data_IF_379724955119
#
_entry.id   IF_379724955119
#
_cell.length_a   1.000
_cell.length_b   1.000
_cell.length_c   1.000
_cell.angle_alpha   90.00
_cell.angle_beta   90.00
_cell.angle_gamma   90.00
#
_symmetry.space_group_name_H-M   'P 1'
#
loop_
_entity.id
_entity.type
_entity.pdbx_description
1 polymer ?
#
# COMPACT_ATOMS: atom_id res chain seq x y z
N UNK A 1 -1.99 -33.85 -34.92
CA UNK A 1 -1.27 -34.67 -33.00
C UNK A 1 -0.65 -32.93 -32.74
N UNK A 2 -1.71 -33.07 -31.50
CA UNK A 2 -1.58 -31.26 -31.15
C UNK A 2 0.16 -30.82 -30.11
N UNK A 3 -0.39 -29.35 -30.53
CA UNK A 3 1.06 -28.94 -29.76
C UNK A 3 0.30 -28.20 -28.10
N UNK A 4 -0.53 -29.12 -27.73
CA UNK A 4 -1.07 -28.65 -26.49
C UNK A 4 -0.44 -28.66 -25.21
N UNK A 5 0.58 -29.58 -24.99
CA UNK A 5 0.81 -29.94 -23.64
C UNK A 5 2.30 -29.61 -23.10
N UNK A 6 2.98 -27.99 -23.84
CA UNK A 6 4.07 -27.91 -23.29
C UNK A 6 3.65 -26.70 -22.30
N UNK A 7 2.99 -25.76 -22.04
CA UNK A 7 2.40 -25.04 -21.83
C UNK A 7 2.28 -24.67 -19.86
N UNK A 8 1.63 -25.75 -19.15
CA UNK A 8 1.11 -25.99 -17.81
C UNK A 8 2.11 -25.80 -16.70
N UNK A 9 3.38 -26.20 -16.97
CA UNK A 9 4.28 -26.28 -15.96
C UNK A 9 5.45 -25.28 -15.22
N UNK A 10 5.53 -24.06 -15.73
CA UNK A 10 6.38 -23.34 -15.02
C UNK A 10 5.97 -22.52 -13.94
N UNK A 11 4.69 -22.28 -13.75
CA UNK A 11 4.40 -21.17 -12.89
C UNK A 11 4.33 -21.38 -10.98
N UNK A 12 3.93 -22.67 -11.19
CA UNK A 12 3.61 -23.42 -9.91
C UNK A 12 5.30 -23.88 -8.98
N UNK A 13 5.97 -24.52 -10.01
CA UNK A 13 7.34 -24.55 -9.93
C UNK A 13 8.04 -23.47 -9.41
N UNK A 14 7.74 -22.11 -10.46
CA UNK A 14 8.83 -21.34 -9.93
C UNK A 14 8.27 -20.41 -8.63
N UNK A 15 7.27 -20.81 -7.62
CA UNK A 15 6.52 -20.14 -6.46
C UNK A 15 7.15 -21.31 -5.84
N UNK A 16 7.16 -21.98 -5.85
CA UNK A 16 7.87 -23.13 -5.27
C UNK A 16 9.40 -23.20 -5.20
N UNK A 17 10.21 -22.96 -6.38
CA UNK A 17 11.41 -22.81 -6.37
C UNK A 17 12.17 -21.79 -5.79
N UNK A 18 11.18 -20.73 -6.02
CA UNK A 18 11.51 -19.38 -4.66
C UNK A 18 11.37 -19.40 -2.83
N UNK A 19 10.76 -20.47 -2.93
CA UNK A 19 10.40 -21.07 -1.32
C UNK A 19 11.69 -21.87 -0.97
N UNK A 20 12.02 -22.23 -1.70
CA UNK A 20 13.03 -23.72 -1.10
C UNK A 20 14.33 -23.27 -0.98
N UNK A 21 14.31 -23.61 1.38
CA UNK A 21 15.79 -23.05 1.74
C UNK A 21 16.76 -23.41 1.68
N UNK A 22 17.09 -23.78 -0.31
CA UNK A 22 18.86 -24.10 -0.56
C UNK A 22 19.52 -22.48 -0.48
N UNK A 23 19.71 -21.94 0.70
CA UNK A 23 20.19 -20.83 0.77
C UNK A 23 21.18 -20.78 2.84
N UNK A 24 22.44 -21.48 2.12
CA UNK A 24 23.09 -21.82 3.52
C UNK A 24 23.81 -19.66 3.11
N UNK A 25 24.23 -19.37 3.98
CA UNK A 25 24.49 -18.19 4.76
C UNK A 25 26.33 -18.13 4.51
N UNK A 26 26.67 -18.58 3.19
CA UNK A 26 28.35 -18.98 3.20
C UNK A 26 28.61 -17.80 1.57
N UNK A 27 29.50 -16.95 1.87
CA UNK A 27 30.05 -16.09 1.38
C UNK A 27 29.56 -15.50 0.02
N UNK A 28 29.48 -13.68 -0.04
CA UNK A 28 29.74 -12.94 -1.28
C UNK A 28 28.82 -12.74 -2.45
N UNK A 29 27.39 -13.01 -2.26
CA UNK A 29 26.74 -12.58 -3.05
C UNK A 29 26.86 -11.22 -3.58
N UNK A 30 27.54 -10.90 -4.43
CA UNK A 30 28.13 -9.69 -5.08
C UNK A 30 26.72 -8.63 -4.97
N UNK A 31 26.98 -7.73 -4.48
CA UNK A 31 25.53 -6.67 -4.53
C UNK A 31 25.06 -6.36 -5.87
N UNK A 32 25.53 -6.72 -6.96
CA UNK A 32 24.36 -6.95 -8.60
C UNK A 32 23.88 -8.81 -8.16
N UNK A 33 23.64 -9.54 -7.53
CA UNK A 33 22.89 -10.75 -7.73
C UNK A 33 21.89 -10.36 -6.83
N UNK A 34 22.07 -9.86 -5.42
CA UNK A 34 21.10 -9.56 -4.66
C UNK A 34 20.15 -8.15 -5.32
N UNK A 35 20.76 -7.23 -6.20
CA UNK A 35 19.71 -6.25 -7.03
C UNK A 35 18.99 -6.95 -8.25
N UNK A 36 19.24 -8.05 -8.73
CA UNK A 36 18.83 -8.70 -9.67
C UNK A 36 17.59 -9.53 -9.17
N UNK A 37 17.66 -10.03 -7.88
CA UNK A 37 16.61 -10.69 -7.50
C UNK A 37 15.46 -9.95 -6.40
N UNK A 38 15.77 -8.91 -6.10
CA UNK A 38 14.82 -7.74 -5.71
C UNK A 38 13.73 -7.37 -6.91
N UNK A 39 14.81 -6.93 -8.01
CA UNK A 39 13.67 -6.26 -9.34
C UNK A 39 13.45 -7.50 -9.83
N UNK A 40 13.88 -8.50 -9.75
CA UNK A 40 12.28 -9.90 -10.20
C UNK A 40 11.20 -9.88 -9.67
N UNK A 41 11.53 -9.87 -8.51
CA UNK A 41 10.43 -10.09 -7.09
C UNK A 41 9.06 -8.95 -7.53
N UNK A 42 9.98 -7.41 -7.70
CA UNK A 42 8.99 -6.47 -8.19
C UNK A 42 8.27 -6.60 -9.59
N UNK A 43 9.38 -6.95 -10.43
CA UNK A 43 8.66 -7.26 -11.53
C UNK A 43 7.35 -8.79 -11.20
N UNK A 44 7.63 -9.82 -11.06
CA UNK A 44 6.82 -11.20 -10.69
C UNK A 44 5.58 -10.19 -9.89
N UNK A 45 5.42 -9.38 -8.75
CA UNK A 45 4.35 -8.57 -8.29
C UNK A 45 3.86 -7.48 -9.16
N UNK A 46 4.48 -7.02 -10.36
CA UNK A 46 3.60 -6.22 -11.28
C UNK A 46 2.72 -7.05 -12.39
N UNK A 47 3.72 -8.43 -12.93
CA UNK A 47 3.31 -9.51 -13.44
C UNK A 47 1.75 -9.93 -13.16
N UNK A 48 2.11 -10.48 -12.17
CA UNK A 48 0.80 -10.73 -11.15
C UNK A 48 -0.25 -10.68 -11.38
N UNK A 49 -0.35 -8.88 -10.51
CA UNK A 49 -1.64 -8.28 -10.81
C UNK A 49 -1.65 -7.97 -12.13
N UNK A 50 -1.34 -7.58 -12.86
CA UNK A 50 -1.41 -7.31 -14.68
C UNK A 50 -2.41 -8.77 -15.07
N UNK A 51 -1.72 -10.17 -14.41
CA UNK A 51 -2.12 -11.22 -15.03
C UNK A 51 -3.91 -11.29 -14.11
N UNK A 52 -3.59 -11.35 -13.12
CA UNK A 52 -5.18 -11.11 -12.38
C UNK A 52 -6.34 -10.40 -12.75
N UNK A 53 -5.75 -9.36 -13.43
CA UNK A 53 -6.76 -8.17 -13.76
C UNK A 53 -7.05 -8.75 -15.55
N UNK A 54 -6.13 -9.27 -16.45
CA UNK A 54 -6.21 -9.29 -17.76
C UNK A 54 -6.62 -10.60 -18.59
N UNK A 55 -5.15 -11.95 -17.93
CA UNK A 55 -4.84 -12.84 -18.53
C UNK A 55 -5.71 -14.01 -17.73
N UNK A 56 -5.88 -14.07 -16.66
CA UNK A 56 -6.62 -14.84 -15.74
C UNK A 56 -8.20 -15.25 -16.28
N UNK A 57 -8.95 -13.97 -16.16
CA UNK A 57 -10.30 -14.44 -16.79
C UNK A 57 -10.66 -14.35 -18.14
N UNK A 58 -9.88 -13.91 -18.87
CA UNK A 58 -10.27 -14.35 -20.18
C UNK A 58 -9.40 -15.56 -20.76
N UNK A 59 -8.74 -16.33 -19.78
CA UNK A 59 -8.30 -17.56 -20.48
C UNK A 59 -9.17 -18.59 -19.65
N UNK A 60 -9.47 -18.49 -18.53
CA UNK A 60 -10.44 -19.40 -17.94
C UNK A 60 -11.94 -19.33 -18.50
N UNK A 61 -12.28 -17.60 -19.23
CA UNK A 61 -13.67 -17.98 -19.32
C UNK A 61 -13.44 -18.75 -21.32
N UNK A 62 -12.43 -18.26 -22.13
CA UNK A 62 -12.17 -18.52 -23.70
C UNK A 62 -11.79 -19.84 -23.92
N UNK A 63 -10.27 -19.82 -23.12
CA UNK A 63 -9.16 -20.97 -23.58
C UNK A 63 -9.08 -21.83 -22.86
N UNK A 64 -9.41 -22.23 -21.77
CA UNK A 64 -9.46 -23.58 -20.74
C UNK A 64 -10.34 -24.41 -20.56
N UNK A 65 -10.17 -25.59 -20.83
CA UNK A 65 -10.99 -26.97 -20.93
C UNK A 65 -12.18 -26.77 -20.24
N UNK A 66 -13.12 -27.39 -20.67
CA UNK A 66 -14.59 -27.41 -20.39
C UNK A 66 -14.66 -27.27 -19.04
N UNK A 67 -14.35 -28.54 -18.13
CA UNK A 67 -14.28 -28.72 -16.61
C UNK A 67 -13.65 -27.86 -15.94
N UNK A 68 -12.39 -26.97 -16.56
CA UNK A 68 -11.52 -25.95 -15.74
C UNK A 68 -12.52 -24.74 -15.42
N UNK A 69 -13.18 -24.24 -16.84
CA UNK A 69 -14.34 -23.52 -17.00
C UNK A 69 -15.44 -23.10 -16.19
N UNK A 70 -15.96 -24.49 -15.51
CA UNK A 70 -17.11 -24.72 -15.00
C UNK A 70 -16.69 -24.78 -13.57
N UNK A 71 -15.64 -25.09 -12.82
CA UNK A 71 -15.01 -24.73 -11.80
C UNK A 71 -14.45 -23.31 -11.22
N UNK A 72 -13.98 -22.44 -12.72
CA UNK A 72 -13.44 -21.07 -12.70
C UNK A 72 -15.64 -20.21 -12.54
N UNK A 73 -16.36 -20.96 -12.91
CA UNK A 73 -17.70 -20.18 -13.06
C UNK A 73 -17.89 -20.47 -11.71
N UNK A 74 -18.50 -21.88 -11.41
CA UNK A 74 -18.53 -21.90 -10.09
C UNK A 74 -17.96 -21.16 -8.75
N UNK A 75 -17.01 -21.13 -8.91
CA UNK A 75 -15.64 -19.78 -7.83
C UNK A 75 -16.22 -18.65 -8.03
N UNK A 76 -16.52 -17.90 -9.04
CA UNK A 76 -17.12 -16.07 -9.51
C UNK A 76 -18.43 -16.64 -9.41
N UNK A 77 -19.54 -17.71 -9.47
CA UNK A 77 -20.58 -17.22 -8.45
C UNK A 77 -20.71 -17.62 -7.16
N UNK A 78 -20.18 -18.69 -6.61
CA UNK A 78 -19.57 -18.81 -5.14
C UNK A 78 -19.22 -16.84 -4.51
N UNK A 79 -17.93 -16.59 -5.19
CA UNK A 79 -17.77 -15.46 -4.63
C UNK A 79 -18.74 -13.92 -4.93
N UNK A 80 -19.04 -14.50 -5.76
CA UNK A 80 -20.52 -13.17 -6.31
C UNK A 80 -21.67 -13.30 -4.82
N UNK A 81 -22.42 -14.22 -4.79
CA UNK A 81 -23.31 -14.94 -4.31
C UNK A 81 -23.22 -15.01 -2.75
N UNK A 82 -22.33 -16.14 -2.69
CA UNK A 82 -21.71 -15.99 -0.82
C UNK A 82 -20.83 -15.14 -0.25
N UNK A 83 -19.70 -15.03 -0.81
CA UNK A 83 -18.34 -14.68 -0.61
C UNK A 83 -18.31 -12.95 -0.47
N UNK A 84 -19.10 -12.17 -1.18
CA UNK A 84 -18.91 -10.63 -1.74
C UNK A 84 -18.97 -9.73 -0.42
N UNK A 85 -19.56 -9.76 0.81
CA UNK A 85 -19.10 -9.66 1.90
C UNK A 85 -18.02 -9.91 2.75
N UNK A 86 -17.29 -10.62 2.36
CA UNK A 86 -15.88 -11.12 2.81
C UNK A 86 -15.16 -10.33 3.39
N UNK A 87 -14.77 -9.46 2.53
CA UNK A 87 -13.47 -8.50 2.69
C UNK A 87 -13.92 -7.03 3.81
N UNK A 88 -15.54 -7.16 4.21
CA UNK A 88 -15.40 -6.00 5.61
C UNK A 88 -15.15 -7.24 7.05
N UNK A 89 -15.54 -8.38 6.60
CA UNK A 89 -15.67 -8.89 8.03
C UNK A 89 -13.81 -9.72 8.56
N UNK A 90 -12.82 -9.40 7.54
CA UNK A 90 -11.51 -9.32 8.13
C UNK A 90 -11.50 -11.01 8.48
N UNK A 91 -12.30 -12.08 8.21
CA UNK A 91 -12.30 -13.70 8.74
C UNK A 91 -11.57 -14.58 7.97
N UNK A 92 -10.77 -14.18 6.97
CA UNK A 92 -9.76 -14.83 5.79
C UNK A 92 -8.36 -14.62 6.61
N UNK A 93 -7.86 -13.76 6.96
CA UNK A 93 -7.19 -13.48 7.73
C UNK A 93 -5.88 -14.72 8.17
N UNK A 94 -4.31 -14.85 7.36
CA UNK A 94 -3.70 -15.91 7.93
C UNK A 94 -2.26 -15.26 8.34
N UNK A 95 -2.39 -14.99 9.44
CA UNK A 95 -1.57 -14.57 10.07
C UNK A 95 0.66 -14.69 9.89
N UNK A 96 0.75 -16.19 9.38
CA UNK A 96 1.68 -16.87 8.45
C UNK A 96 2.17 -16.29 7.25
N UNK A 97 0.95 -15.56 6.57
CA UNK A 97 1.16 -14.54 4.84
C UNK A 97 2.16 -13.48 5.55
N UNK A 98 1.49 -12.97 6.15
CA UNK A 98 2.69 -11.63 6.79
C UNK A 98 4.48 -12.40 6.73
N UNK A 99 4.36 -12.58 7.35
CA UNK A 99 5.63 -13.46 8.10
C UNK A 99 6.75 -14.12 6.83
N UNK A 100 5.89 -13.83 5.43
CA UNK A 100 6.81 -14.74 4.45
C UNK A 100 8.54 -13.72 4.16
N UNK A 101 9.49 -14.96 4.19
CA UNK A 101 10.45 -14.13 4.07
C UNK A 101 10.63 -13.20 2.55
N UNK A 102 9.90 -13.39 1.92
CA UNK A 102 10.00 -12.82 0.65
C UNK A 102 9.73 -11.01 0.62
N UNK A 103 8.73 -10.76 1.66
CA UNK A 103 8.28 -9.61 1.91
C UNK A 103 9.74 -8.95 2.62
N UNK A 104 10.69 -9.74 3.23
CA UNK A 104 11.92 -8.53 3.54
C UNK A 104 12.75 -8.34 2.58
N UNK A 105 12.61 -9.43 1.72
CA UNK A 105 13.47 -8.35 0.22
C UNK A 105 12.43 -7.13 -0.73
N UNK A 106 11.41 -6.98 -0.33
CA UNK A 106 10.64 -5.88 -1.20
C UNK A 106 11.13 -5.01 -0.18
N UNK A 107 10.67 -5.25 1.48
CA UNK A 107 11.38 -4.33 2.24
C UNK A 107 12.56 -3.45 2.39
N UNK A 108 13.54 -3.95 1.80
CA UNK A 108 14.77 -3.82 0.96
C UNK A 108 14.73 -3.38 -0.25
N UNK A 109 14.07 -3.42 -0.70
CA UNK A 109 14.25 -2.73 -2.38
C UNK A 109 14.10 -1.34 -1.85
N UNK A 110 13.25 -1.16 -1.44
CA UNK A 110 12.93 0.39 -0.88
C UNK A 110 13.49 0.71 0.59
N UNK A 111 14.16 0.28 1.27
CA UNK A 111 14.53 0.64 2.39
C UNK A 111 13.46 1.27 3.47
N UNK A 112 12.10 0.55 3.34
CA UNK A 112 11.56 0.70 4.49
C UNK A 112 11.54 0.46 5.97
N UNK A 113 11.54 1.33 6.73
CA UNK A 113 11.73 1.63 7.96
C UNK A 113 10.66 2.06 8.51
N UNK A 114 10.16 1.85 10.12
CA UNK A 114 9.50 1.90 11.00
C UNK A 114 9.86 2.63 12.48
N UNK A 115 9.78 3.77 12.99
CA UNK A 115 9.93 4.30 13.57
C UNK A 115 8.55 4.82 14.55
N UNK A 116 9.01 4.55 16.07
CA UNK A 116 7.40 5.15 16.60
C UNK A 116 8.13 5.88 17.59
N UNK A 117 7.08 6.80 17.43
CA UNK A 117 7.28 7.88 18.52
C UNK A 117 7.02 7.71 20.32
N UNK A 118 6.40 6.60 20.77
CA UNK A 118 5.73 6.24 21.61
C UNK A 118 5.25 4.65 21.57
N UNK A 119 5.58 4.40 22.36
CA UNK A 119 4.40 2.45 22.89
C UNK A 119 2.76 2.99 22.96
N UNK A 120 2.27 1.93 22.35
CA UNK A 120 0.87 2.15 22.48
C UNK A 120 0.51 0.90 23.81
N UNK A 121 -0.72 1.27 24.31
CA UNK A 121 -1.61 0.21 24.99
C UNK A 121 -1.74 -1.28 24.46
N UNK A 122 -1.43 -2.04 24.71
CA UNK A 122 -2.05 -3.42 23.82
C UNK A 122 -3.50 -3.59 23.70
N UNK A 123 -4.15 -3.05 24.90
CA UNK A 123 -5.54 -3.17 25.02
C UNK A 123 -6.25 -2.00 24.40
N UNK A 124 -5.44 -1.24 23.62
CA UNK A 124 -6.19 -0.42 22.88
C UNK A 124 -6.32 -0.37 21.70
N UNK A 125 -7.52 0.71 21.41
CA UNK A 125 -7.94 0.13 19.50
C UNK A 125 -8.06 1.93 19.20
N UNK A 126 -7.20 1.35 17.94
CA UNK A 126 -6.13 2.45 17.43
C UNK A 126 -6.78 2.87 15.63
N UNK A 127 -6.77 3.51 15.24
CA UNK A 127 -7.24 4.06 13.50
C UNK A 127 -5.98 4.87 13.42
N UNK A 128 -5.24 3.91 12.66
CA UNK A 128 -3.72 4.52 12.43
C UNK A 128 -4.23 5.71 11.04
N UNK A 129 -3.92 6.71 10.75
CA UNK A 129 -4.19 7.29 9.45
C UNK A 129 -2.78 7.32 9.01
N UNK A 130 -2.59 6.87 7.34
CA UNK A 130 -1.49 6.81 7.19
C UNK A 130 -1.47 8.10 6.01
N UNK A 131 0.21 9.14 5.93
CA UNK A 131 0.17 10.36 5.04
C UNK A 131 1.50 9.99 4.29
N UNK A 132 1.81 10.98 3.44
CA UNK A 132 1.03 10.34 1.81
C UNK A 132 0.46 9.08 1.56
N UNK A 133 -0.56 9.61 0.77
CA UNK A 133 -0.95 8.36 0.06
C UNK A 133 0.03 7.63 -0.91
N UNK A 134 1.06 8.74 -1.72
CA UNK A 134 1.99 8.15 -2.79
C UNK A 134 0.89 7.92 -4.07
N UNK A 135 1.76 7.37 -4.68
CA UNK A 135 1.00 6.49 -6.22
C UNK A 135 0.75 5.26 -5.63
N UNK A 136 1.26 4.25 -4.82
CA UNK A 136 0.37 3.12 -5.12
C UNK A 136 0.19 3.04 -3.54
N UNK A 137 0.85 3.48 -2.23
CA UNK A 137 1.03 3.65 -0.91
C UNK A 137 2.00 2.24 -0.72
N UNK A 138 2.86 2.25 -1.00
CA UNK A 138 3.74 0.96 -0.78
C UNK A 138 4.38 0.42 0.68
N UNK A 139 4.80 1.66 1.01
CA UNK A 139 5.19 2.22 2.56
C UNK A 139 4.29 1.37 3.27
N UNK A 140 2.72 2.07 2.99
CA UNK A 140 1.20 1.35 3.99
C UNK A 140 1.55 -0.35 4.09
N UNK A 141 1.41 -0.58 2.59
CA UNK A 141 1.45 -1.94 2.49
C UNK A 141 2.59 -2.88 3.04
N UNK A 142 3.44 -2.58 2.69
CA UNK A 142 5.14 -2.89 3.47
C UNK A 142 4.89 -3.51 4.71
N UNK A 143 4.60 -1.70 5.60
CA UNK A 143 4.20 -1.34 6.94
C UNK A 143 2.98 -2.01 7.81
N UNK A 144 2.05 -2.42 7.72
CA UNK A 144 0.69 -2.60 7.89
C UNK A 144 0.08 -4.19 7.11
N UNK A 145 0.61 -4.59 6.39
CA UNK A 145 0.15 -5.75 5.51
C UNK A 145 1.18 -6.72 5.43
N UNK A 146 2.40 -6.40 5.78
CA UNK A 146 3.32 -7.56 6.20
C UNK A 146 4.18 -7.54 7.84
N UNK A 147 4.79 -8.27 7.96
CA UNK A 147 5.74 -7.89 9.54
C UNK A 147 6.98 -7.54 8.61
N UNK A 148 7.44 -7.25 7.57
CA UNK A 148 9.08 -7.01 7.04
C UNK A 148 9.57 -5.77 8.08
N UNK A 149 8.54 -4.73 8.19
CA UNK A 149 9.32 -3.88 9.28
C UNK A 149 9.25 -4.13 10.71
N UNK A 150 8.79 -5.32 11.19
CA UNK A 150 8.97 -5.59 12.96
C UNK A 150 7.81 -4.59 13.35
N UNK A 151 6.66 -4.45 12.42
CA UNK A 151 5.17 -3.75 12.80
C UNK A 151 4.60 -4.93 14.34
N UNK A 152 5.11 -5.90 14.49
CA UNK A 152 4.29 -6.72 15.75
C UNK A 152 5.20 -6.60 16.65
N UNK A 153 6.56 -6.68 16.43
CA UNK A 153 7.36 -6.61 17.75
C UNK A 153 7.72 -4.93 18.14
N UNK A 154 7.00 -3.98 17.20
CA UNK A 154 7.19 -2.59 17.89
C UNK A 154 6.18 -2.43 18.17
N UNK A 155 4.72 -2.89 18.29
CA UNK A 155 3.47 -2.70 18.71
C UNK A 155 2.72 -3.64 19.13
N UNK A 156 3.62 -4.60 20.17
CA UNK A 156 2.56 -6.37 20.66
C UNK A 156 1.26 -5.78 21.33
N UNK A 157 0.63 -6.84 20.89
CA UNK A 157 -0.47 -7.19 21.30
C UNK A 157 -1.57 -6.44 20.28
N UNK A 158 -1.14 -5.48 19.46
CA UNK A 158 -2.50 -5.20 18.22
C UNK A 158 -2.39 -5.74 17.34
N UNK A 159 -3.50 -6.27 16.78
CA UNK A 159 -4.62 -6.87 15.94
C UNK A 159 -5.05 -5.63 14.98
N UNK A 160 -3.77 -5.10 13.66
CA UNK A 160 -3.77 -4.37 12.94
C UNK A 160 -4.08 -5.13 11.80
N UNK A 161 -5.56 -4.32 11.12
CA UNK A 161 -5.28 -4.36 9.39
C UNK A 161 -5.58 -3.84 8.71
N UNK A 162 -5.12 -3.36 7.46
CA UNK A 162 -4.45 -2.03 6.50
C UNK A 162 -6.02 -2.44 5.52
N UNK A 163 -6.59 -1.24 5.83
CA UNK A 163 -7.87 -1.11 4.81
C UNK A 163 -7.81 -0.19 3.45
N UNK A 164 -8.43 -0.93 2.65
CA UNK A 164 -8.17 -0.15 1.14
C UNK A 164 -9.80 -0.21 0.03
N UNK A 165 -9.86 0.27 -0.67
CA UNK A 165 -11.18 0.54 -1.53
C UNK A 165 -11.70 -1.17 -1.95
N UNK A 166 -12.77 -1.31 -1.84
CA UNK A 166 -13.92 -2.52 -1.96
C UNK A 166 -13.37 -2.82 -3.50
N UNK A 167 -13.17 -2.18 -4.45
CA UNK A 167 -13.29 -2.09 -6.00
C UNK A 167 -11.69 -3.14 -6.23
N UNK A 168 -10.37 -3.02 -4.98
CA UNK A 168 -9.50 -4.08 -5.17
C UNK A 168 -9.63 -5.44 -4.76
N UNK A 169 -10.90 -5.93 -4.06
CA UNK A 169 -11.59 -6.99 -3.73
C UNK A 169 -12.01 -7.42 -4.99
N UNK A 170 -12.41 -6.78 -6.29
CA UNK A 170 -12.94 -7.16 -7.27
C UNK A 170 -12.37 -8.19 -8.33
N UNK A 171 -11.26 -7.89 -7.57
CA UNK A 171 -10.26 -8.54 -8.75
C UNK A 171 -10.28 -9.99 -8.39
N UNK A 172 -10.34 -11.44 -9.27
CA UNK A 172 -9.98 -12.93 -8.54
C UNK A 172 -8.97 -13.32 -8.11
N UNK A 173 -8.35 -14.07 -7.81
CA UNK A 173 -7.16 -14.39 -6.57
C UNK A 173 -6.44 -13.73 -6.51
N UNK A 174 -6.49 -12.19 -6.31
CA UNK A 174 -5.72 -10.52 -5.89
C UNK A 174 -6.83 -10.78 -4.77
N UNK A 175 -8.07 -10.68 -4.79
CA UNK A 175 -8.90 -10.79 -3.25
C UNK A 175 -8.68 -11.49 -2.19
N UNK A 176 -8.01 -12.83 -2.84
CA UNK A 176 -7.84 -14.06 -2.04
C UNK A 176 -6.61 -13.51 -1.44
N UNK A 177 -5.39 -13.31 -1.86
CA UNK A 177 -4.08 -12.88 -1.51
C UNK A 177 -4.64 -11.79 -0.81
N UNK A 178 -4.87 -10.20 -0.89
CA UNK A 178 -5.33 -9.38 0.07
C UNK A 178 -5.83 -9.61 1.52
N UNK A 179 -7.54 -10.29 1.24
CA UNK A 179 -8.05 -10.97 2.58
C UNK A 179 -6.80 -11.98 3.76
N UNK A 180 -6.34 -12.99 2.89
CA UNK A 180 -5.23 -13.44 3.48
C UNK A 180 -4.09 -13.22 4.27
N UNK A 181 -3.97 -11.72 3.98
CA UNK A 181 -2.68 -10.54 4.29
C UNK A 181 -3.42 -10.11 5.55
N UNK A 182 -4.87 -10.03 5.33
CA UNK A 182 -5.90 -9.50 6.56
C UNK A 182 -6.03 -7.94 6.37
N UNK A 183 -5.90 -8.14 4.70
CA UNK A 183 -6.10 -6.27 4.05
C UNK A 183 -8.10 -6.17 4.23
N UNK A 184 -8.63 -5.49 4.12
CA UNK A 184 -10.11 -5.48 4.19
C UNK A 184 -10.35 -4.21 3.86
N UNK A 185 -11.59 -4.40 3.24
CA UNK A 185 -12.63 -3.26 2.86
C UNK A 185 -12.67 -1.53 3.62
N UNK A 186 -12.64 -0.49 3.28
CA UNK A 186 -12.53 0.77 3.97
C UNK A 186 -13.75 1.25 4.21
N UNK A 187 -14.88 0.05 4.16
CA UNK A 187 -16.14 0.85 4.55
C UNK A 187 -16.76 0.94 5.39
N UNK A 188 -17.30 2.06 5.78
CA UNK A 188 -18.11 2.53 7.05
C UNK A 188 -18.39 1.05 8.12
N UNK A 189 -19.27 0.11 7.87
CA UNK A 189 -19.34 -1.28 8.35
C UNK A 189 -18.12 -1.89 8.32
N UNK A 190 -17.11 -2.22 7.66
CA UNK A 190 -16.06 -2.53 7.83
C UNK A 190 -14.65 -1.94 9.16
N UNK A 191 -14.93 -0.88 8.66
CA UNK A 191 -13.84 -0.01 9.85
C UNK A 191 -14.58 -0.31 11.25
N UNK A 192 -15.84 0.07 11.25
CA UNK A 192 -16.39 -0.26 12.72
C UNK A 192 -16.58 -1.45 13.26
N UNK A 193 -16.41 -2.29 12.42
CA UNK A 193 -16.28 -3.78 12.83
C UNK A 193 -15.33 -4.63 13.08
N UNK A 194 -14.01 -3.71 12.16
CA UNK A 194 -12.78 -4.02 12.65
C UNK A 194 -11.95 -3.49 13.94
N UNK A 195 -12.57 -2.31 14.59
CA UNK A 195 -12.59 -1.32 15.31
C UNK A 195 -12.90 -1.87 16.78
N UNK A 196 -14.30 -2.35 16.33
CA UNK A 196 -15.15 -3.21 17.80
C UNK A 196 -14.84 -4.84 18.09
N UNK A 197 -13.98 -5.05 17.19
CA UNK A 197 -13.87 -6.52 17.54
C UNK A 197 -12.99 -7.29 18.40
N UNK A 198 -12.15 -6.96 19.16
CA UNK A 198 -11.55 -7.25 20.73
C UNK A 198 -10.80 -6.13 20.73
N UNK A 199 -10.24 -6.40 21.92
CA UNK A 199 -9.05 -5.02 22.54
C UNK A 199 -8.03 -5.43 22.05
N UNK A 200 -7.03 -4.16 21.45
CA UNK A 200 -6.10 -4.08 20.27
C UNK A 200 -6.23 -4.26 19.04
N UNK A 201 -7.72 -4.37 18.61
CA UNK A 201 -8.64 -4.25 17.26
C UNK A 201 -7.94 -2.86 16.74
N UNK A 202 -7.30 -2.78 15.71
CA UNK A 202 -7.01 -1.91 15.04
C UNK A 202 -6.75 -1.70 13.72
N UNK A 203 -6.85 -0.46 12.84
CA UNK A 203 -7.16 -0.54 11.91
C UNK A 203 -6.32 0.82 11.06
N UNK A 204 -5.74 0.45 10.04
CA UNK A 204 -4.53 1.43 9.52
C UNK A 204 -5.39 2.04 7.73
N UNK A 205 -5.35 3.39 7.25
CA UNK A 205 -6.26 3.93 6.70
C UNK A 205 -5.53 4.95 5.36
N UNK A 206 -5.36 4.79 4.84
CA UNK A 206 -4.02 5.79 3.76
C UNK A 206 -5.18 7.11 2.98
N UNK A 207 -5.22 7.89 3.73
CA UNK A 207 -6.72 8.79 4.41
C UNK A 207 -6.86 9.43 2.86
N UNK A 208 -5.72 10.31 2.38
CA UNK A 208 -5.56 10.88 0.81
C UNK A 208 -6.59 10.39 -0.19
N UNK A 209 -6.20 8.90 -0.60
CA UNK A 209 -7.10 8.42 -1.47
C UNK A 209 -6.24 8.61 -2.98
N UNK A 210 -7.53 8.14 -3.39
CA UNK A 210 -6.76 8.64 -5.37
C UNK A 210 -6.64 9.58 -5.96
N UNK A 211 -7.28 10.92 -5.00
CA UNK A 211 -7.42 11.94 -4.88
C UNK A 211 -5.70 12.70 -4.95
N UNK A 212 -5.42 12.40 -3.34
CA UNK A 212 -4.13 12.57 -3.26
C UNK A 212 -3.07 11.80 -4.38
N UNK A 213 -3.37 10.82 -4.59
CA UNK A 213 -2.18 10.41 -5.72
C UNK A 213 -1.67 10.93 -6.61
N UNK A 214 -3.12 11.64 -7.42
CA UNK A 214 -2.68 12.66 -8.64
C UNK A 214 -1.93 13.44 -8.62
N UNK A 215 -2.04 14.11 -7.23
CA UNK A 215 -1.01 15.17 -6.88
C UNK A 215 0.11 14.98 -5.62
N UNK A 216 0.52 13.33 -6.22
CA UNK A 216 1.99 12.44 -5.53
C UNK A 216 2.98 13.36 -6.42
N UNK A 217 4.14 13.93 -5.51
CA UNK A 217 5.27 14.44 -6.67
C UNK A 217 6.49 14.26 -5.29
N UNK A 218 7.57 13.82 -5.95
CA UNK A 218 8.88 13.66 -4.91
C UNK A 218 8.90 15.28 -4.52
N UNK A 219 9.41 14.95 -3.24
CA UNK A 219 9.48 16.11 -2.26
C UNK A 219 8.32 16.96 -1.93
N UNK A 220 7.09 16.63 -2.27
CA UNK A 220 5.91 17.20 -1.92
C UNK A 220 5.34 16.75 -0.40
N UNK A 221 5.09 17.47 -0.16
CA UNK A 221 4.03 16.76 1.32
C UNK A 221 2.44 17.63 1.21
N UNK A 222 1.75 17.63 -0.20
CA UNK A 222 0.43 18.15 0.02
C UNK A 222 -0.60 16.97 0.02
N UNK A 223 -1.29 17.18 1.08
CA UNK A 223 -1.93 15.97 2.01
C UNK A 223 -3.61 16.60 1.08
N UNK A 224 -4.60 15.67 0.34
CA UNK A 224 -5.76 15.75 0.67
C UNK A 224 -6.63 15.55 2.09
N UNK A 225 -6.88 16.39 3.08
CA UNK A 225 -6.92 15.86 3.93
C UNK A 225 -8.05 17.33 4.68
N UNK A 226 -8.26 18.18 4.57
CA UNK A 226 -8.81 19.02 4.68
C UNK A 226 -10.49 18.71 5.09
N UNK A 227 -10.83 18.25 3.57
CA UNK A 227 -12.37 17.38 3.61
C UNK A 227 -12.66 15.80 4.02
N UNK A 228 -11.46 15.29 4.60
CA UNK A 228 -11.46 13.87 5.04
C UNK A 228 -11.39 13.82 6.33
N UNK A 229 -12.98 14.04 7.12
CA UNK A 229 -13.53 13.85 8.09
C UNK A 229 -14.27 12.44 8.43
N UNK A 230 -14.00 11.84 7.87
CA UNK A 230 -14.59 10.14 7.73
C UNK A 230 -14.43 8.64 9.07
N UNK A 231 -12.80 9.32 9.02
CA UNK A 231 -12.21 8.58 9.52
C UNK A 231 -12.19 8.76 11.05
N UNK A 232 -12.09 10.22 11.12
CA UNK A 232 -12.19 11.10 12.58
C UNK A 232 -13.86 10.55 13.07
N UNK A 233 -15.18 10.67 12.33
CA UNK A 233 -16.36 10.24 12.47
C UNK A 233 -15.85 8.81 13.15
N UNK A 234 -15.65 8.18 12.44
CA UNK A 234 -15.13 6.69 13.39
C UNK A 234 -14.29 6.29 14.26
N UNK A 235 -13.55 6.68 14.56
CA UNK A 235 -12.59 7.15 15.80
C UNK A 235 -13.43 7.30 16.51
N UNK A 236 -14.36 8.66 16.20
CA UNK A 236 -16.02 9.14 17.71
C UNK A 236 -16.57 7.94 17.96
N UNK A 237 -16.96 7.52 17.19
CA UNK A 237 -18.14 6.43 16.74
C UNK A 237 -17.70 5.01 17.83
N UNK A 238 -16.40 4.68 17.78
CA UNK A 238 -15.97 3.20 18.32
C UNK A 238 -15.46 3.45 19.61
N UNK A 239 -14.81 4.85 19.90
CA UNK A 239 -13.55 5.13 20.81
C UNK A 239 -12.29 4.97 20.51
N UNK A 240 -11.79 4.75 19.36
CA UNK A 240 -10.64 4.15 18.99
C UNK A 240 -9.93 5.67 18.87
N UNK A 241 -8.52 5.61 19.56
CA UNK A 241 -7.41 6.45 19.82
C UNK A 241 -7.22 6.52 17.85
N UNK A 242 -7.11 7.99 17.57
CA UNK A 242 -6.45 8.43 16.08
C UNK A 242 -4.56 8.69 16.00
N UNK A 243 -4.23 7.79 15.62
CA UNK A 243 -2.59 8.01 15.64
C UNK A 243 -2.40 8.19 14.19
N UNK A 244 -1.55 9.39 14.03
CA UNK A 244 -1.33 10.21 12.98
C UNK A 244 0.33 9.84 12.55
N UNK A 245 0.13 9.16 11.11
CA UNK A 245 1.42 8.21 10.70
C UNK A 245 2.15 8.73 9.21
N UNK A 246 2.93 9.32 9.49
CA UNK A 246 4.07 10.02 8.09
C UNK A 246 5.20 9.50 7.75
N UNK A 247 5.23 8.73 6.12
CA UNK A 247 6.09 8.44 5.55
C UNK A 247 6.71 9.25 4.60
N UNK A 248 7.78 9.84 4.96
CA UNK A 248 8.86 10.23 4.56
C UNK A 248 9.27 9.08 3.38
N UNK A 249 9.21 9.92 2.07
CA UNK A 249 10.09 9.09 0.73
C UNK A 249 8.94 8.78 0.35
N UNK A 250 7.75 8.08 0.53
CA UNK A 250 6.52 7.83 -0.02
C UNK A 250 6.38 8.59 -1.07
N UNK A 251 6.40 9.70 -1.45
CA UNK A 251 6.08 9.79 -2.51
C UNK A 251 7.44 10.58 -4.05
N UNK A 252 8.23 9.59 -3.39
CA UNK A 252 9.57 9.71 -4.14
C UNK A 252 10.10 8.89 -5.10
N UNK A 253 9.28 7.49 -4.84
CA UNK A 253 9.60 6.35 -5.21
C UNK A 253 8.56 6.46 -7.10
N UNK A 254 8.44 7.45 -7.40
CA UNK A 254 8.12 7.62 -8.80
C UNK A 254 7.33 8.88 -9.29
N UNK A 255 7.39 9.17 -10.21
CA UNK A 255 7.24 10.67 -10.75
C UNK A 255 5.67 10.66 -11.58
N UNK A 256 5.21 11.31 -10.83
CA UNK A 256 3.85 11.79 -12.15
C UNK A 256 4.19 12.13 -13.51
N UNK A 257 3.45 11.86 -14.72
CA UNK A 257 3.56 12.55 -15.86
C UNK A 257 2.80 14.11 -15.74
N UNK A 258 2.97 15.17 -16.18
CA UNK A 258 2.32 16.29 -16.06
C UNK A 258 0.94 16.09 -16.58
N UNK A 259 0.48 16.54 -16.05
CA UNK A 259 -0.88 16.28 -15.98
C UNK A 259 -1.95 17.70 -15.36
N UNK A 260 -1.70 18.62 -15.74
CA UNK A 260 -2.51 20.23 -15.46
C UNK A 260 -3.97 20.38 -15.73
N UNK A 261 -4.63 20.99 -14.67
CA UNK A 261 -6.09 20.92 -14.95
C UNK A 261 -6.44 21.21 -16.24
N UNK A 262 -7.61 20.50 -16.62
CA UNK A 262 -8.09 20.57 -18.03
C UNK A 262 -7.61 19.96 -19.23
N UNK A 263 -6.26 19.50 -18.71
CA UNK A 263 -5.19 17.97 -19.84
C UNK A 263 -6.61 17.22 -19.83
N UNK A 264 -6.24 17.13 -21.26
CA UNK A 264 -6.93 15.35 -21.84
C UNK A 264 -6.96 13.98 -20.91
N UNK A 265 -5.43 13.92 -20.31
CA UNK A 265 -5.44 13.21 -19.62
C UNK A 265 -5.80 13.28 -18.20
N UNK A 266 -5.99 14.50 -17.56
CA UNK A 266 -6.78 14.93 -16.55
C UNK A 266 -8.13 14.82 -16.29
N UNK A 267 -9.05 15.12 -17.54
CA UNK A 267 -10.31 14.79 -17.97
C UNK A 267 -10.82 13.50 -18.24
N UNK A 268 -9.70 12.80 -18.44
CA UNK A 268 -9.91 11.18 -18.43
C UNK A 268 -9.80 10.46 -17.26
N UNK A 269 -9.17 10.76 -16.28
CA UNK A 269 -8.35 10.54 -14.94
C UNK A 269 -9.79 10.83 -14.14
N UNK A 270 -10.23 12.30 -14.14
CA UNK A 270 -11.67 12.44 -13.21
C UNK A 270 -12.65 11.77 -13.73
N UNK A 271 -12.81 11.87 -15.06
CA UNK A 271 -13.96 10.12 -15.34
C UNK A 271 -13.38 9.26 -15.46
N UNK A 272 -13.10 8.68 -14.95
CA UNK A 272 -12.81 7.30 -14.49
C UNK A 272 -13.15 7.40 -13.04
N UNK A 273 -12.46 8.28 -12.46
CA UNK A 273 -13.07 8.36 -11.00
C UNK A 273 -14.33 8.63 -10.50
N UNK A 274 -15.28 9.38 -11.44
CA UNK A 274 -16.57 8.83 -11.48
C UNK A 274 -17.20 7.99 -11.64
N UNK A 275 -16.78 7.51 -12.43
CA UNK A 275 -16.95 6.03 -13.21
C UNK A 275 -16.84 4.70 -12.51
N UNK A 276 -15.59 4.61 -12.08
CA UNK A 276 -15.45 3.41 -11.23
C UNK A 276 -14.75 3.75 -9.73
N UNK A 277 -14.88 4.77 -9.38
CA UNK A 277 -13.94 5.46 -8.13
C UNK A 277 -12.13 5.50 -7.63
N UNK A 278 -11.54 5.06 -9.56
CA UNK A 278 -10.68 5.12 -8.99
C UNK A 278 -9.74 6.33 -10.23
N UNK A 279 -9.00 6.53 -10.04
CA UNK A 279 -8.00 7.24 -10.50
C UNK A 279 -6.64 6.91 -11.21
N UNK A 280 -6.48 6.08 -12.25
CA UNK A 280 -5.21 5.65 -12.65
C UNK A 280 -4.61 6.79 -13.19
N UNK A 281 -3.25 6.53 -11.98
CA UNK A 281 -2.04 8.00 -12.26
C UNK A 281 -1.66 7.13 -13.38
N UNK A 282 -0.81 8.41 -14.40
CA UNK A 282 0.10 8.42 -15.05
C UNK A 282 1.38 8.37 -14.38
N UNK A 283 2.12 7.67 -14.19
CA UNK A 283 3.31 8.02 -13.39
C UNK A 283 4.42 6.83 -14.46
N UNK A 284 5.64 7.69 -13.55
CA UNK A 284 6.68 6.40 -14.18
C UNK A 284 7.76 6.81 -13.07
N UNK A 285 8.78 5.75 -13.19
CA UNK A 285 10.02 5.34 -12.21
C UNK A 285 10.98 4.97 -12.88
N UNK A 286 11.61 4.10 -12.67
CA UNK A 286 12.93 3.57 -13.35
C UNK A 286 13.03 2.95 -14.86
N UNK A 287 13.75 2.74 -15.91
CA UNK A 287 13.86 1.49 -17.00
C UNK A 287 14.26 0.84 -16.35
N UNK A 288 13.64 -0.72 -16.93
CA UNK A 288 14.09 -1.73 -16.77
C UNK A 288 15.61 -2.22 -17.47
N UNK A 289 17.05 -2.19 -16.57
CA UNK A 289 17.96 -2.12 -16.79
C UNK A 289 18.51 -3.18 -17.90
N UNK A 290 18.95 -3.76 -19.45
CA UNK A 290 18.62 -4.76 -20.02
C UNK A 290 18.00 -5.07 -21.23
N UNK A 291 18.94 -4.92 -22.62
CA UNK A 291 18.44 -5.46 -24.10
C UNK A 291 17.16 -4.54 -24.52
N UNK A 292 16.26 -5.31 -25.09
CA UNK A 292 15.34 -4.77 -26.25
C UNK A 292 14.62 -3.51 -25.41
N UNK A 293 14.44 -3.82 -23.89
CA UNK A 293 13.51 -2.70 -23.17
C UNK A 293 14.20 -1.39 -22.66
N UNK A 294 15.35 -1.66 -22.92
CA UNK A 294 15.86 -0.16 -22.67
C UNK A 294 16.43 0.52 -23.99
N UNK A 295 16.00 0.22 -24.84
CA UNK A 295 15.86 0.22 -26.05
C UNK A 295 14.72 0.90 -26.54
N UNK A 296 13.08 0.73 -25.90
CA UNK A 296 12.09 1.17 -25.72
C UNK A 296 12.00 2.17 -25.09
N UNK A 297 12.79 2.54 -23.93
CA UNK A 297 12.85 3.86 -22.81
C UNK A 297 14.33 4.16 -22.78
N UNK A 298 14.27 5.06 -23.93
CA UNK A 298 15.72 5.53 -23.82
C UNK A 298 15.78 6.82 -23.34
N UNK A 299 15.12 7.27 -22.81
CA UNK A 299 14.92 8.26 -21.57
C UNK A 299 15.61 7.85 -19.73
N UNK A 300 15.49 6.88 -19.58
CA UNK A 300 16.20 6.47 -18.49
C UNK A 300 14.09 6.05 -17.29
N UNK A 301 13.35 6.44 -18.60
CA UNK A 301 11.85 6.43 -17.93
C UNK A 301 11.43 4.74 -17.82
N UNK A 302 10.68 4.50 -16.86
CA UNK A 302 10.45 3.20 -16.77
C UNK A 302 9.10 2.97 -15.99
N UNK A 303 8.08 1.84 -15.82
CA UNK A 303 7.39 1.47 -15.08
C UNK A 303 8.32 1.06 -13.35
N UNK A 304 9.13 0.68 -13.66
CA UNK A 304 10.23 0.21 -12.48
C UNK A 304 9.71 1.20 -11.54
N UNK A 305 9.77 0.90 -9.80
CA UNK A 305 9.35 2.03 -8.52
C UNK A 305 11.01 2.53 -8.42
N UNK A 306 11.27 3.66 -8.13
CA UNK A 306 12.68 3.89 -7.54
C UNK A 306 13.06 3.70 -6.48
N UNK A 307 14.14 3.06 -6.20
CA UNK A 307 14.76 2.86 -4.85
C UNK A 307 14.97 3.80 -4.09
N UNK A 308 14.09 4.16 -3.76
CA UNK A 308 14.42 5.30 -2.63
C UNK A 308 13.94 5.09 -1.50
N UNK A 309 14.63 5.41 0.46
CA UNK A 309 13.68 4.90 1.41
C UNK A 309 12.55 5.52 1.55
N UNK A 310 11.65 4.91 2.52
CA UNK A 310 10.34 5.16 3.01
C UNK A 310 10.60 5.07 4.21
N UNK A 311 10.63 6.33 5.45
CA UNK A 311 10.78 6.06 6.70
C UNK A 311 9.40 6.66 7.35
N UNK A 312 8.88 5.52 7.95
CA UNK A 312 6.90 5.09 8.05
C UNK A 312 7.37 5.77 10.16
N UNK A 313 6.62 6.94 10.36
CA UNK A 313 7.19 7.64 11.54
C UNK A 313 5.41 7.55 12.02
N UNK A 314 5.23 6.77 13.22
CA UNK A 314 4.07 6.32 14.15
C UNK A 314 4.16 7.95 15.06
N UNK A 315 3.07 8.63 15.05
CA UNK A 315 2.96 9.65 16.14
C UNK A 315 2.56 8.54 17.24
N UNK A 316 2.44 10.23 18.49
CA UNK A 316 1.29 9.91 19.92
C UNK A 316 0.05 9.93 19.42
N UNK A 317 -0.72 8.46 19.90
CA UNK A 317 -2.41 8.73 19.95
C UNK A 317 -2.86 9.88 20.80
N UNK A 318 -4.10 9.99 19.64
CA UNK A 318 -5.01 10.97 20.35
C UNK A 318 -6.67 10.82 20.64
N UNK A 319 -6.64 10.57 22.14
CA UNK A 319 -7.49 9.71 22.79
C UNK A 319 -8.81 10.48 22.59
N UNK A 320 -9.83 9.25 21.76
CA UNK A 320 -11.08 9.90 21.63
C UNK A 320 -12.59 9.10 22.29
N UNK A 321 -13.25 10.27 22.80
CA UNK A 321 -14.50 9.71 23.09
C UNK A 321 -15.12 8.50 22.60
N UNK A 322 -15.95 7.70 22.76
CA UNK A 322 -16.83 6.84 22.56
C UNK A 322 -18.64 7.59 22.14
N UNK A 323 -18.84 8.16 21.34
CA UNK A 323 -19.86 8.98 21.21
C UNK A 323 -20.70 8.08 19.69
N UNK A 324 -21.89 7.89 20.08
CA UNK A 324 -23.02 6.94 19.28
C UNK A 324 -23.25 7.95 18.12
N UNK A 325 -23.09 9.09 18.31
CA UNK A 325 -23.62 10.42 17.31
C UNK A 325 -22.87 11.60 17.69
N UNK A 326 -21.37 11.52 16.94
CA UNK A 326 -20.98 12.62 16.56
C UNK A 326 -21.20 13.79 15.88
N UNK A 327 -21.31 14.75 16.57
CA UNK A 327 -22.10 16.36 16.07
C UNK A 327 -20.74 16.68 15.25
N UNK A 328 -21.22 17.83 14.04
CA UNK A 328 -20.35 18.04 13.08
C UNK A 328 -19.26 18.74 13.90
N UNK A 329 -19.63 19.61 14.95
CA UNK A 329 -18.53 20.89 15.54
C UNK A 329 -17.59 19.70 16.77
N UNK A 330 -17.41 18.27 17.21
CA UNK A 330 -17.07 17.60 17.75
C UNK A 330 -15.96 17.05 16.66
N UNK A 331 -16.56 16.38 15.34
CA UNK A 331 -15.89 16.00 14.38
C UNK A 331 -14.72 17.04 14.07
N UNK A 332 -15.17 18.28 13.88
CA UNK A 332 -14.19 19.41 13.61
C UNK A 332 -13.09 19.14 14.22
N UNK A 333 -13.63 19.27 15.99
CA UNK A 333 -12.20 19.70 16.83
C UNK A 333 -11.21 18.62 16.93
N UNK A 334 -11.69 17.16 16.65
CA UNK A 334 -10.65 16.21 16.78
C UNK A 334 -10.27 16.11 15.38
N UNK A 335 -11.11 16.73 14.54
CA UNK A 335 -9.73 16.64 13.04
C UNK A 335 -9.06 17.83 12.81
N UNK A 336 -9.03 18.97 13.98
CA UNK A 336 -8.40 19.83 14.02
C UNK A 336 -6.97 19.50 14.82
N UNK A 337 -7.22 18.23 16.05
CA UNK A 337 -6.20 17.92 16.51
C UNK A 337 -5.73 17.36 16.38
N UNK A 338 -5.92 16.30 15.32
CA UNK A 338 -4.84 15.48 14.29
C UNK A 338 -4.43 16.04 13.28
N UNK A 339 -5.44 17.06 12.51
CA UNK A 339 -3.96 18.03 11.58
C UNK A 339 -2.89 18.47 12.13
N UNK A 340 -3.26 18.78 13.27
CA UNK A 340 -1.94 19.76 14.24
C UNK A 340 -1.12 18.21 14.71
N UNK A 341 -0.96 17.41 15.11
CA UNK A 341 -0.68 16.55 15.55
C UNK A 341 0.40 15.99 14.27
N UNK A 342 -0.20 15.79 13.53
CA UNK A 342 0.34 15.56 12.30
C UNK A 342 1.26 16.49 11.82
N UNK A 343 0.71 17.38 12.04
CA UNK A 343 2.14 18.62 11.51
C UNK A 343 3.35 18.76 11.94
N UNK A 344 3.04 18.62 13.47
CA UNK A 344 3.98 18.32 14.57
C UNK A 344 5.14 16.96 13.91
N UNK A 345 4.79 15.99 13.98
CA UNK A 345 5.11 14.68 13.48
C UNK A 345 5.98 14.71 12.27
N UNK A 346 5.49 15.58 11.33
CA UNK A 346 6.07 16.26 10.11
C UNK A 346 6.90 17.57 10.17
N UNK A 347 7.14 18.00 11.10
CA UNK A 347 7.78 19.21 11.23
C UNK A 347 8.99 18.78 12.34
N UNK A 348 8.74 17.89 13.10
CA UNK A 348 9.91 17.26 14.75
C UNK A 348 11.10 16.30 12.72
N UNK A 349 10.36 15.27 12.19
CA UNK A 349 11.40 14.30 11.88
C UNK A 349 11.54 14.86 10.56
N UNK A 350 11.27 15.45 9.71
CA UNK A 350 11.63 16.20 8.46
C UNK A 350 13.40 16.74 8.42
N UNK A 351 13.28 16.95 9.54
CA UNK A 351 14.77 17.49 9.82
C UNK A 351 15.72 16.20 9.54
N UNK A 352 15.91 15.09 10.66
CA UNK A 352 15.91 13.48 10.70
C UNK A 352 16.07 13.03 9.54
N UNK A 353 15.57 13.06 8.59
CA UNK A 353 15.11 12.45 7.27
C UNK A 353 15.68 12.89 6.26
N UNK A 354 16.17 14.28 6.49
CA UNK A 354 17.24 14.99 5.83
C UNK A 354 18.65 14.42 6.20
N UNK A 355 19.03 14.36 7.13
CA UNK A 355 20.07 14.11 7.46
C UNK A 355 20.53 12.47 7.10
N UNK A 356 19.84 11.46 7.28
CA UNK A 356 19.66 10.09 6.73
C UNK A 356 20.03 9.75 5.23
N UNK A 357 18.80 10.72 4.52
CA UNK A 357 19.17 10.66 3.33
C UNK A 357 20.99 11.57 2.90
N UNK A 358 21.21 12.52 3.68
CA UNK A 358 22.83 13.20 3.91
C UNK A 358 23.78 11.97 3.82
N UNK A 359 23.59 11.39 4.36
CA UNK A 359 24.66 10.00 4.96
C UNK A 359 24.58 9.02 3.50
N UNK A 360 23.56 8.94 3.08
CA UNK A 360 23.40 8.08 1.93
C UNK A 360 24.02 8.17 0.74
N UNK A 361 24.24 9.62 0.06
CA UNK A 361 23.95 9.95 -1.12
C UNK A 361 25.09 11.58 -1.60
N UNK A 362 26.24 11.82 -1.90
CA UNK A 362 26.88 12.99 -2.19
C UNK A 362 26.04 14.14 -3.21
N UNK A 363 25.88 13.68 -4.19
CA UNK A 363 25.56 14.68 -5.34
C UNK A 363 24.47 15.28 -5.68
N UNK A 364 23.22 15.18 -5.32
CA UNK A 364 22.30 15.83 -5.36
C UNK A 364 21.02 16.59 -4.90
N UNK A 365 21.86 17.13 -3.23
CA UNK A 365 21.18 17.10 -1.75
C UNK A 365 20.37 18.60 -1.59
N UNK A 366 21.69 19.64 -2.63
CA UNK A 366 21.09 20.93 -2.35
C UNK A 366 19.84 21.04 -3.05
N UNK A 367 19.62 20.86 -4.25
CA UNK A 367 18.63 21.36 -5.23
C UNK A 367 17.18 20.32 -4.72
N UNK A 368 17.19 19.48 -4.16
CA UNK A 368 16.26 18.67 -3.32
C UNK A 368 15.64 18.89 -2.54
N UNK A 369 16.99 20.04 -1.33
CA UNK A 369 16.53 20.49 -0.01
C UNK A 369 15.39 21.55 -0.09
N UNK A 370 15.34 22.54 -1.19
CA UNK A 370 15.21 23.58 -1.76
C UNK A 370 13.17 23.50 -2.36
N UNK A 371 13.09 22.04 -2.53
CA UNK A 371 12.09 21.61 -2.75
C UNK A 371 11.04 20.50 -1.82
N UNK A 372 11.27 20.22 -0.67
CA UNK A 372 10.13 20.47 0.26
C UNK A 372 9.78 21.33 0.96
N UNK A 373 8.98 21.63 0.44
CA UNK A 373 7.84 22.57 0.93
C UNK A 373 6.59 22.25 1.95
N UNK A 374 6.55 23.04 2.81
CA UNK A 374 5.74 22.82 4.13
C UNK A 374 4.41 21.87 3.88
N UNK A 375 3.93 21.32 4.83
CA UNK A 375 2.55 20.69 4.34
C UNK A 375 1.91 21.43 4.27
N UNK A 376 1.28 20.87 3.82
CA UNK A 376 0.02 21.71 3.27
C UNK A 376 -1.39 20.54 3.03
N UNK A 377 -2.68 21.28 3.74
CA UNK A 377 -3.74 20.18 3.48
C UNK A 377 -4.65 21.22 2.95
N UNK A 378 -5.13 20.38 1.65
CA UNK A 378 -5.78 20.91 0.63
C UNK A 378 -7.53 20.06 0.95
#
# INVERSE_FOLDING_TARGET
>A
MCIRDRYFLPFGLYFASLVHPAFSPSAHRTMRGQHASQVGLVVMIYAFLLSALLVYPNYFLFCAHPWIRAVFIGYISWYVFVDYATPESGKRFLPWTRRLPFWNKLADYFPVRLHKSCDLDPAGNYLFGYHPHGIIGVGAFITFATNATGFEQAFPGLDLRLLTLAINFMFPFTREVLMALGINSVTRASVQRNLTRAPGASVAIVVGGAAEALDARPGWAVLTLARRKGFVKMALKTGASLVPVFAFGENDIFEQMDNPEGSPLRRFQLWMKQLIGVTPPAFYGRSLSGGVLRRMFRSGKGPMPKRESIEVVVGHPIPCPKIAEPTLRQIDEYHALYLSSLKELYDTHRRLFHKLKRAGSHDDLHARMSKMKEIKFS
#
